data_IF_827298247316
#
_entry.id   IF_827298247316
#
_cell.length_a   1.000
_cell.length_b   1.000
_cell.length_c   1.000
_cell.angle_alpha   90.00
_cell.angle_beta   90.00
_cell.angle_gamma   90.00
#
_symmetry.space_group_name_H-M   'P 1'
#
loop_
_entity.id
_entity.type
_entity.pdbx_description
1 polymer ?
#
# COMPACT_ATOMS: atom_id res chain seq x y z
N UNK A 1 25.19 -38.98 -9.49
CA UNK A 1 24.77 -37.72 -10.43
C UNK A 1 23.67 -37.08 -9.45
N UNK A 2 23.86 -35.69 -8.83
CA UNK A 2 23.30 -35.02 -7.52
C UNK A 2 21.87 -33.91 -8.35
N UNK A 3 21.14 -34.47 -8.66
CA UNK A 3 19.70 -33.32 -8.93
C UNK A 3 19.16 -32.61 -7.83
N UNK A 4 20.05 -31.27 -7.72
CA UNK A 4 19.75 -29.83 -6.80
C UNK A 4 18.11 -29.43 -7.29
N UNK A 5 17.41 -28.85 -6.06
CA UNK A 5 16.56 -28.13 -5.68
C UNK A 5 15.45 -28.23 -4.87
N UNK A 6 15.37 -28.36 -3.27
CA UNK A 6 14.60 -28.19 -2.71
C UNK A 6 13.53 -27.18 -3.41
N UNK A 7 12.53 -27.41 -4.35
CA UNK A 7 11.50 -26.27 -4.74
C UNK A 7 10.86 -25.81 -3.52
N UNK A 8 10.45 -25.83 -2.71
CA UNK A 8 9.55 -25.30 -1.50
C UNK A 8 8.69 -24.57 -2.79
N UNK A 9 7.50 -25.44 -3.63
CA UNK A 9 6.54 -24.78 -3.75
C UNK A 9 5.74 -23.70 -2.34
N UNK A 10 6.04 -22.64 -2.57
CA UNK A 10 4.95 -21.90 -1.56
C UNK A 10 3.40 -22.03 -2.35
N UNK A 11 2.69 -23.17 -1.95
CA UNK A 11 1.22 -22.83 -2.16
C UNK A 11 0.91 -21.39 -2.48
N UNK A 12 0.31 -21.28 -3.22
CA UNK A 12 -0.50 -19.79 -3.15
C UNK A 12 -1.50 -19.58 -2.01
N UNK A 13 -1.11 -19.03 -0.88
CA UNK A 13 -1.89 -19.32 0.21
C UNK A 13 -2.69 -18.13 -0.31
N UNK A 14 -4.09 -18.94 -0.19
CA UNK A 14 -5.08 -17.54 0.08
C UNK A 14 -4.81 -16.38 0.72
N UNK A 15 -3.88 -15.31 0.00
CA UNK A 15 -3.99 -14.32 0.83
C UNK A 15 -5.16 -13.61 0.47
N UNK A 16 -5.88 -13.08 1.56
CA UNK A 16 -6.59 -12.20 1.65
C UNK A 16 -6.79 -10.87 1.14
N UNK A 17 -7.47 -11.27 -0.09
CA UNK A 17 -6.97 -10.68 -1.15
C UNK A 17 -6.95 -8.79 -1.09
N UNK A 18 -8.65 -8.78 -0.14
CA UNK A 18 -9.19 -7.63 0.48
C UNK A 18 -8.27 -6.47 1.43
N UNK A 19 -7.01 -6.88 1.71
CA UNK A 19 -6.39 -5.93 2.58
C UNK A 19 -5.70 -4.78 1.87
N UNK A 20 -5.88 -3.89 2.91
CA UNK A 20 -5.64 -2.23 2.42
C UNK A 20 -3.92 -2.50 1.85
N UNK A 21 -3.07 -2.70 2.09
CA UNK A 21 -1.51 -2.98 1.01
C UNK A 21 -2.08 -3.64 0.27
N UNK A 22 -3.01 -4.80 -0.28
CA UNK A 22 -3.10 -5.08 -1.80
C UNK A 22 -3.42 -4.47 -2.97
N UNK A 23 -4.33 -3.58 -1.83
CA UNK A 23 -4.98 -2.27 -2.89
C UNK A 23 -4.31 -1.38 -3.59
N UNK A 24 -3.22 -1.11 -2.08
CA UNK A 24 -2.28 -0.12 -2.40
C UNK A 24 -1.20 -0.48 -3.62
N UNK A 25 -0.87 -1.80 -3.44
CA UNK A 25 -0.03 -2.64 -4.56
C UNK A 25 -0.57 -2.44 -5.96
N UNK A 26 -1.62 -3.04 -6.00
CA UNK A 26 -2.97 -2.91 -7.15
C UNK A 26 -2.90 -1.72 -7.81
N UNK A 27 -2.27 -0.65 -7.36
CA UNK A 27 -2.44 0.79 -7.97
C UNK A 27 -1.35 1.84 -7.34
N UNK A 28 -0.19 0.93 -7.45
CA UNK A 28 0.91 1.70 -7.89
C UNK A 28 1.13 2.69 -9.00
N UNK A 29 1.93 3.72 -8.70
CA UNK A 29 1.57 4.57 -9.68
C UNK A 29 0.33 5.87 -9.77
N UNK A 30 -0.69 5.47 -9.38
CA UNK A 30 -1.93 5.93 -9.12
C UNK A 30 -1.87 7.62 -8.06
N UNK A 31 -2.26 8.39 -8.07
CA UNK A 31 -2.08 9.47 -6.57
C UNK A 31 -3.27 8.73 -5.95
N UNK A 32 -2.73 9.24 -4.94
CA UNK A 32 -3.82 8.95 -3.05
C UNK A 32 -3.88 9.78 -2.80
N UNK A 33 -4.65 10.61 -1.91
CA UNK A 33 -4.91 11.18 -0.69
C UNK A 33 -5.24 10.02 0.71
N UNK A 34 -4.46 10.50 1.38
CA UNK A 34 -3.65 9.66 2.99
C UNK A 34 -4.10 10.73 3.67
N UNK A 35 -4.69 10.10 4.80
CA UNK A 35 -5.65 10.97 5.50
C UNK A 35 -5.19 10.11 7.18
N UNK A 36 -4.22 10.92 7.95
CA UNK A 36 -4.18 10.10 9.02
C UNK A 36 -3.83 11.17 10.60
N UNK A 37 -4.18 10.35 11.81
CA UNK A 37 -4.22 10.71 12.57
C UNK A 37 -2.88 10.59 13.52
N UNK A 38 -2.08 11.56 14.13
CA UNK A 38 -1.46 10.98 15.05
C UNK A 38 -1.71 11.40 16.70
N UNK A 39 -0.93 10.82 17.72
CA UNK A 39 -1.63 10.92 18.71
C UNK A 39 -1.52 12.49 19.74
N UNK A 40 -2.48 13.12 19.79
CA UNK A 40 -2.48 14.47 20.45
C UNK A 40 -2.68 15.68 18.64
N UNK A 41 -2.56 15.36 17.80
CA UNK A 41 -2.56 15.97 16.95
C UNK A 41 -3.58 16.25 15.85
N UNK A 42 -4.39 17.56 14.99
CA UNK A 42 -5.05 17.19 14.15
C UNK A 42 -4.08 16.47 13.04
N UNK A 43 -5.69 15.66 11.98
CA UNK A 43 -5.63 15.15 10.95
C UNK A 43 -4.38 15.48 10.22
N UNK A 44 -3.44 14.97 9.59
CA UNK A 44 -2.85 15.37 8.63
C UNK A 44 -3.00 14.86 7.05
N UNK A 45 -3.15 15.60 6.12
CA UNK A 45 -3.19 15.12 4.40
C UNK A 45 -1.73 14.92 3.65
N UNK A 46 -1.75 13.46 3.07
CA UNK A 46 -0.61 13.20 2.61
C UNK A 46 -0.92 12.65 0.57
N UNK A 47 -0.63 14.01 0.29
CA UNK A 47 -0.90 13.50 -1.14
C UNK A 47 0.22 13.05 -2.14
N UNK A 48 0.40 11.93 -2.85
CA UNK A 48 1.24 10.92 -3.63
C UNK A 48 1.15 10.31 -4.27
N UNK A 49 2.15 10.22 -5.50
CA UNK A 49 2.20 8.64 -5.92
C UNK A 49 2.56 7.64 -5.09
N UNK A 50 1.43 6.51 -5.07
CA UNK A 50 1.67 5.34 -4.56
C UNK A 50 3.31 4.32 -5.21
N UNK A 51 3.92 4.56 -4.05
CA UNK A 51 5.36 3.75 -4.76
C UNK A 51 4.78 2.44 -4.35
N UNK A 52 4.18 1.95 -3.26
CA UNK A 52 3.86 0.41 -2.50
C UNK A 52 3.32 0.65 -1.18
N UNK A 53 3.43 -0.83 -0.44
CA UNK A 53 3.05 -0.74 0.88
C UNK A 53 3.39 -2.01 0.70
N UNK A 54 3.58 -2.03 2.42
CA UNK A 54 3.76 -3.09 3.66
C UNK A 54 2.79 -3.57 4.27
N UNK A 55 2.35 -4.38 5.07
CA UNK A 55 1.50 -5.21 6.15
C UNK A 55 1.42 -3.64 7.00
N UNK A 56 2.27 -2.79 7.56
CA UNK A 56 2.50 -1.55 8.57
C UNK A 56 2.65 -0.30 7.97
N UNK A 57 2.92 -0.15 6.74
CA UNK A 57 3.23 1.33 6.03
C UNK A 57 2.78 1.08 4.35
N UNK A 58 2.51 2.60 4.55
CA UNK A 58 2.43 2.81 2.80
C UNK A 58 3.64 4.26 2.33
N UNK A 59 4.35 3.34 1.41
CA UNK A 59 4.78 4.70 0.52
C UNK A 59 4.72 5.60 -0.56
N UNK A 60 4.69 6.80 -0.10
CA UNK A 60 4.08 7.83 -1.19
C UNK A 60 5.54 8.71 -1.45
N UNK A 61 5.28 8.95 -2.60
CA UNK A 61 5.66 10.00 -3.33
C UNK A 61 5.28 11.22 -3.57
N UNK A 62 5.62 12.36 -2.95
CA UNK A 62 5.26 13.54 -2.51
C UNK A 62 4.98 14.34 -4.36
N UNK A 63 3.63 14.57 -4.73
CA UNK A 63 3.50 15.36 -5.74
C UNK A 63 4.11 16.33 -6.51
N UNK A 64 4.62 17.16 -5.57
CA UNK A 64 5.23 18.33 -5.59
C UNK A 64 6.80 18.36 -5.56
N UNK A 65 6.98 17.70 -4.66
CA UNK A 65 8.60 17.54 -4.36
C UNK A 65 9.11 16.42 -4.30
N UNK A 66 10.35 16.20 -3.92
CA UNK A 66 11.59 15.07 -4.08
C UNK A 66 11.35 14.08 -2.71
N UNK A 67 10.32 14.36 -1.91
CA UNK A 67 10.53 13.91 -0.89
C UNK A 67 9.26 12.43 -1.05
N UNK A 68 10.11 11.06 0.10
CA UNK A 68 9.32 10.13 -0.10
C UNK A 68 8.79 9.97 1.86
N UNK A 69 7.73 9.65 1.46
CA UNK A 69 6.78 9.38 2.55
C UNK A 69 7.15 8.00 2.79
N UNK A 70 7.28 7.30 3.98
CA UNK A 70 7.52 6.22 4.35
C UNK A 70 6.17 6.31 6.02
N UNK A 71 4.67 5.87 5.84
CA UNK A 71 3.62 6.05 6.94
C UNK A 71 3.18 4.79 7.24
N UNK A 72 3.05 5.03 8.50
CA UNK A 72 2.87 4.03 9.08
C UNK A 72 1.17 3.72 9.25
N UNK A 73 0.66 2.81 9.18
CA UNK A 73 -0.88 2.57 8.75
C UNK A 73 -1.68 2.25 10.04
N UNK A 74 -0.65 2.09 11.20
CA UNK A 74 -1.61 2.33 12.44
C UNK A 74 -2.29 3.27 12.91
N UNK A 75 -1.60 4.57 12.11
CA UNK A 75 -1.83 6.27 12.01
C UNK A 75 -2.93 6.37 10.83
N UNK A 76 -3.30 5.22 10.43
CA UNK A 76 -4.27 5.88 8.89
C UNK A 76 -5.72 5.82 9.10
N UNK A 77 -6.09 6.94 8.80
CA UNK A 77 -7.97 6.42 9.07
C UNK A 77 -8.75 6.44 7.83
N UNK A 78 -8.00 6.90 6.76
CA UNK A 78 -8.83 6.39 5.06
C UNK A 78 -7.82 7.01 4.30
N UNK A 79 -8.13 6.62 2.84
CA UNK A 79 -7.34 6.88 1.84
C UNK A 79 -8.17 7.24 0.88
N UNK A 80 -8.72 8.18 -0.14
CA UNK A 80 -9.51 8.00 -1.58
C UNK A 80 -8.14 8.90 -2.24
N UNK A 81 -8.96 8.31 -3.53
CA UNK A 81 -8.69 8.21 -5.08
C UNK A 81 -9.39 8.82 -5.50
N UNK A 82 -9.05 10.22 -6.74
CA UNK A 82 -10.19 10.70 -7.24
C UNK A 82 -9.82 10.13 -8.90
N UNK A 83 -9.97 8.87 -9.19
CA UNK A 83 -9.93 7.63 -10.34
C UNK A 83 -10.41 6.14 -9.82
N UNK A 84 -10.62 5.82 -11.05
CA UNK A 84 -11.30 4.43 -10.64
C UNK A 84 -9.83 3.42 -10.54
N UNK A 85 -9.92 2.66 -9.26
CA UNK A 85 -9.16 2.17 -8.23
C UNK A 85 -9.01 0.29 -9.16
N UNK A 86 -8.34 -0.03 -9.17
CA UNK A 86 -7.77 -1.70 -9.16
C UNK A 86 -8.12 -2.64 -7.51
N UNK A 87 -8.93 -3.50 -7.66
CA UNK A 87 -8.96 -4.14 -6.78
C UNK A 87 -8.47 -5.57 -7.26
N UNK A 88 -7.29 -6.01 -5.89
CA UNK A 88 -6.88 -7.45 -6.06
C UNK A 88 -8.04 -8.50 -6.34
N UNK A 89 -9.54 -8.40 -6.76
CA UNK A 89 -10.30 -9.42 -5.73
C UNK A 89 -11.21 -8.96 -7.16
N UNK A 90 -12.26 -9.51 -7.31
CA UNK A 90 -13.44 -10.07 -8.31
C UNK A 90 -14.87 -9.96 -6.92
N UNK A 91 -15.74 -8.65 -7.38
CA UNK A 91 -17.09 -9.09 -6.66
C UNK A 91 -17.91 -9.60 -7.27
#
# INVERSE_FOLDING_TARGET
MITQQGQVTASPGLFEQSYVENILRANRGKIATVYMTFTGHQQQVFVGYILGAGRDHIVLRDVNTTKTFVLLTIYLDYITFDEEIALPYQL
#
